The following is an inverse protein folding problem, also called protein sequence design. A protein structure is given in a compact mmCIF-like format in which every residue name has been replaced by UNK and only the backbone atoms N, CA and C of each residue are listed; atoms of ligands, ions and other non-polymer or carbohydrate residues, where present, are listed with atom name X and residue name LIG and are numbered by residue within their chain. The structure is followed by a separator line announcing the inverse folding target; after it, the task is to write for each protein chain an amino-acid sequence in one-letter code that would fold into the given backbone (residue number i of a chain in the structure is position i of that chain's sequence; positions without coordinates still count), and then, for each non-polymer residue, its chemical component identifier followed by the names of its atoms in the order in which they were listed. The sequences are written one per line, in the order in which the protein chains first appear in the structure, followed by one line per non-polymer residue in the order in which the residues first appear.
data_IF_596532188832
#
_entry.id   IF_596532188832
#
_cell.length_a   1.000
_cell.length_b   1.000
_cell.length_c   1.000
_cell.angle_alpha   90.00
_cell.angle_beta   90.00
_cell.angle_gamma   90.00
#
_symmetry.space_group_name_H-M   'P 1'
#
loop_
_entity.id
_entity.type
_entity.pdbx_description
1 polymer ?
2 polymer ?
3 polymer ?
4 water ?
#
# COMPACT_ATOMS: atom_id res chain seq x y z
N UNK A 1 15.18 -2.18 -8.54
CA UNK A 1 15.06 -1.71 -9.96
C UNK A 1 15.19 -0.19 -10.23
N UNK A 2 15.70 0.12 -11.42
CA UNK A 2 15.97 1.52 -12.11
C UNK A 2 15.10 2.79 -11.92
N UNK A 3 15.76 3.96 -12.08
CA UNK A 3 15.10 5.30 -11.91
C UNK A 3 14.18 6.04 -12.96
N UNK A 4 12.88 5.87 -12.71
CA UNK A 4 11.74 6.34 -13.51
C UNK A 4 10.85 7.21 -12.64
N UNK A 5 10.62 8.46 -13.02
CA UNK A 5 9.79 9.38 -12.24
C UNK A 5 8.46 9.61 -12.95
N UNK A 6 7.36 9.24 -12.28
CA UNK A 6 6.01 9.43 -12.82
C UNK A 6 5.50 10.77 -12.33
N UNK A 7 4.69 11.43 -13.15
CA UNK A 7 4.10 12.72 -12.83
C UNK A 7 2.72 12.77 -13.43
N UNK A 8 1.73 13.22 -12.63
CA UNK A 8 1.96 13.64 -11.24
C UNK A 8 1.94 12.37 -10.39
N UNK A 9 2.33 12.47 -9.13
CA UNK A 9 2.31 11.31 -8.28
C UNK A 9 0.85 11.06 -7.89
N UNK A 10 0.07 12.14 -7.91
CA UNK A 10 -1.35 12.09 -7.57
C UNK A 10 -2.17 12.98 -8.52
N UNK A 11 -3.33 12.48 -8.93
CA UNK A 11 -4.15 13.17 -9.90
C UNK A 11 -5.63 12.99 -9.58
N UNK A 12 -6.35 14.09 -9.49
CA UNK A 12 -7.78 14.04 -9.20
C UNK A 12 -8.47 14.13 -10.55
N UNK A 13 -9.62 13.48 -10.69
CA UNK A 13 -10.31 13.50 -11.97
C UNK A 13 -11.76 13.06 -11.82
N UNK A 14 -12.51 13.12 -12.92
CA UNK A 14 -13.90 12.72 -12.86
C UNK A 14 -14.23 11.87 -14.07
N UNK A 15 -15.24 11.03 -13.95
CA UNK A 15 -15.66 10.19 -15.06
C UNK A 15 -15.83 11.05 -16.32
N UNK A 16 -15.40 10.52 -17.46
CA UNK A 16 -15.50 11.25 -18.70
C UNK A 16 -14.29 12.12 -18.98
N UNK A 17 -13.53 12.46 -17.94
CA UNK A 17 -12.35 13.29 -18.13
C UNK A 17 -11.24 12.61 -18.91
N UNK A 18 -10.36 13.43 -19.44
CA UNK A 18 -9.22 12.96 -20.21
C UNK A 18 -8.02 13.22 -19.34
N UNK A 19 -7.23 12.19 -19.05
CA UNK A 19 -6.05 12.41 -18.24
C UNK A 19 -4.79 11.87 -18.86
N UNK A 20 -3.66 12.38 -18.42
CA UNK A 20 -2.41 11.89 -18.94
C UNK A 20 -1.48 11.76 -17.77
N UNK A 21 -0.62 10.75 -17.83
CA UNK A 21 0.38 10.48 -16.81
C UNK A 21 1.71 10.45 -17.54
N UNK A 22 2.74 11.02 -16.97
CA UNK A 22 4.00 11.01 -17.66
C UNK A 22 5.02 10.21 -16.88
N UNK A 23 6.01 9.69 -17.57
CA UNK A 23 7.04 8.92 -16.94
C UNK A 23 8.29 9.42 -17.61
N UNK A 24 9.26 9.83 -16.80
CA UNK A 24 10.51 10.31 -17.34
C UNK A 24 11.54 9.36 -16.77
N UNK A 25 12.50 8.96 -17.59
CA UNK A 25 13.52 8.03 -17.15
C UNK A 25 14.83 8.78 -17.02
N UNK A 26 15.71 8.31 -16.14
CA UNK A 26 17.01 8.94 -15.92
C UNK A 26 17.95 8.79 -17.11
N UNK A 27 17.64 7.84 -17.99
CA UNK A 27 18.42 7.56 -19.18
C UNK A 27 17.46 6.96 -20.19
N UNK A 28 17.82 7.04 -21.47
CA UNK A 28 16.96 6.51 -22.52
C UNK A 28 16.66 5.02 -22.40
N UNK A 29 15.38 4.66 -22.51
CA UNK A 29 15.03 3.25 -22.43
C UNK A 29 14.39 2.83 -23.73
N UNK A 30 14.67 3.61 -24.78
CA UNK A 30 14.12 3.38 -26.13
C UNK A 30 12.61 3.25 -25.99
N UNK A 31 12.01 2.16 -26.47
CA UNK A 31 10.57 2.01 -26.36
C UNK A 31 10.18 0.93 -25.35
N UNK A 32 11.18 0.42 -24.63
CA UNK A 32 10.97 -0.65 -23.67
C UNK A 32 10.34 -0.14 -22.39
N UNK A 33 9.10 0.31 -22.53
CA UNK A 33 8.35 0.84 -21.40
C UNK A 33 6.91 0.32 -21.40
N UNK A 34 6.44 -0.11 -20.25
CA UNK A 34 5.08 -0.64 -20.11
C UNK A 34 4.31 0.18 -19.10
N UNK A 35 2.98 0.29 -19.29
CA UNK A 35 2.15 0.99 -18.33
C UNK A 35 1.17 0.01 -17.74
N UNK A 36 0.99 0.07 -16.43
CA UNK A 36 0.04 -0.83 -15.77
C UNK A 36 -0.96 -0.05 -14.93
N UNK A 37 -2.14 -0.64 -14.78
CA UNK A 37 -3.15 -0.07 -13.94
C UNK A 37 -3.31 -1.05 -12.81
N UNK A 38 -3.29 -0.56 -11.57
CA UNK A 38 -3.50 -1.42 -10.43
C UNK A 38 -4.70 -0.94 -9.64
N UNK A 39 -5.76 -1.73 -9.61
CA UNK A 39 -6.95 -1.35 -8.86
C UNK A 39 -6.71 -1.80 -7.42
N UNK A 40 -7.33 -1.12 -6.46
CA UNK A 40 -7.15 -1.50 -5.05
C UNK A 40 -7.40 -2.98 -4.84
N UNK A 41 -6.48 -3.63 -4.11
CA UNK A 41 -6.61 -5.06 -3.82
C UNK A 41 -6.45 -6.02 -4.99
N UNK A 42 -5.92 -5.53 -6.11
CA UNK A 42 -5.73 -6.38 -7.28
C UNK A 42 -4.29 -6.32 -7.75
N UNK A 43 -3.91 -7.21 -8.66
CA UNK A 43 -2.53 -7.13 -9.14
C UNK A 43 -2.49 -6.13 -10.29
N UNK A 44 -1.30 -5.64 -10.62
CA UNK A 44 -1.19 -4.68 -11.73
C UNK A 44 -1.74 -5.35 -13.00
N UNK A 45 -2.23 -4.54 -13.92
CA UNK A 45 -2.76 -5.09 -15.16
C UNK A 45 -2.09 -4.33 -16.28
N UNK A 46 -1.53 -5.07 -17.23
CA UNK A 46 -0.86 -4.47 -18.37
C UNK A 46 -1.86 -3.70 -19.24
N UNK A 47 -1.49 -2.47 -19.61
CA UNK A 47 -2.32 -1.62 -20.46
C UNK A 47 -1.62 -1.44 -21.80
N UNK A 48 -0.41 -0.90 -21.72
CA UNK A 48 0.41 -0.58 -22.89
C UNK A 48 1.79 -1.22 -22.77
N UNK A 49 2.27 -1.83 -23.84
CA UNK A 49 3.62 -2.41 -23.80
C UNK A 49 4.42 -1.80 -24.95
N UNK A 50 5.73 -1.83 -24.82
CA UNK A 50 6.58 -1.27 -25.87
C UNK A 50 6.22 0.20 -26.15
N UNK A 51 5.90 0.91 -25.07
CA UNK A 51 5.57 2.32 -25.07
C UNK A 51 4.24 2.76 -25.66
N UNK A 52 3.81 2.13 -26.74
CA UNK A 52 2.59 2.57 -27.36
C UNK A 52 1.70 1.46 -27.83
N UNK A 53 2.13 0.22 -27.69
CA UNK A 53 1.27 -0.86 -28.17
C UNK A 53 0.18 -1.19 -27.16
N UNK A 54 -1.04 -1.34 -27.66
CA UNK A 54 -2.16 -1.64 -26.78
C UNK A 54 -2.26 -3.13 -26.54
N UNK A 55 -2.24 -3.53 -25.27
CA UNK A 55 -2.36 -4.93 -24.94
C UNK A 55 -3.77 -5.41 -25.33
N UNK A 56 -3.84 -6.57 -25.98
CA UNK A 56 -5.13 -7.09 -26.41
C UNK A 56 -6.04 -7.19 -25.20
N UNK A 57 -7.33 -6.87 -25.41
CA UNK A 57 -8.31 -6.94 -24.34
C UNK A 57 -8.39 -5.67 -23.55
N UNK A 58 -7.41 -4.79 -23.74
CA UNK A 58 -7.42 -3.53 -23.02
C UNK A 58 -8.25 -2.53 -23.83
N UNK A 59 -9.16 -1.80 -23.16
CA UNK A 59 -10.00 -0.81 -23.86
C UNK A 59 -9.22 0.28 -24.62
N UNK A 60 -9.73 0.64 -25.80
CA UNK A 60 -9.09 1.66 -26.64
C UNK A 60 -8.92 3.03 -25.99
N UNK A 61 -9.62 3.33 -24.90
CA UNK A 61 -9.45 4.63 -24.26
C UNK A 61 -8.02 4.86 -23.79
N UNK A 62 -7.28 3.78 -23.63
CA UNK A 62 -5.88 3.87 -23.19
C UNK A 62 -4.94 3.97 -24.37
N UNK A 63 -3.93 4.83 -24.25
CA UNK A 63 -2.93 4.97 -25.29
C UNK A 63 -1.64 5.47 -24.68
N UNK A 64 -0.51 5.05 -25.22
CA UNK A 64 0.74 5.55 -24.68
C UNK A 64 1.60 6.03 -25.82
N UNK A 65 2.54 6.91 -25.53
CA UNK A 65 3.43 7.38 -26.57
C UNK A 65 4.72 7.80 -25.90
N UNK A 66 5.69 8.21 -26.70
CA UNK A 66 6.96 8.66 -26.19
C UNK A 66 8.03 7.62 -26.47
N UNK A 67 9.27 7.98 -26.20
CA UNK A 67 10.40 7.08 -26.40
C UNK A 67 11.57 7.74 -25.70
N UNK A 68 12.65 7.01 -25.53
CA UNK A 68 13.82 7.57 -24.89
C UNK A 68 13.59 7.81 -23.41
N UNK A 69 13.46 9.08 -23.02
CA UNK A 69 13.27 9.39 -21.61
C UNK A 69 11.94 10.02 -21.23
N UNK A 70 11.00 10.08 -22.17
CA UNK A 70 9.73 10.71 -21.88
C UNK A 70 8.59 9.90 -22.43
N UNK A 71 7.69 9.48 -21.56
CA UNK A 71 6.57 8.67 -22.01
C UNK A 71 5.31 9.17 -21.34
N UNK A 72 4.18 9.02 -22.02
CA UNK A 72 2.91 9.41 -21.47
C UNK A 72 1.87 8.31 -21.67
N UNK A 73 0.97 8.23 -20.71
CA UNK A 73 -0.15 7.32 -20.77
C UNK A 73 -1.34 8.27 -20.76
N UNK A 74 -2.26 8.12 -21.69
CA UNK A 74 -3.41 8.99 -21.64
C UNK A 74 -4.63 8.11 -21.68
N UNK A 75 -5.63 8.52 -20.92
CA UNK A 75 -6.89 7.83 -20.87
C UNK A 75 -7.81 8.93 -21.43
N UNK A 76 -8.30 8.70 -22.64
CA UNK A 76 -9.13 9.67 -23.32
C UNK A 76 -10.42 9.99 -22.57
N UNK A 77 -11.12 8.97 -22.08
CA UNK A 77 -12.36 9.15 -21.32
C UNK A 77 -12.33 8.30 -20.06
N UNK A 78 -12.01 8.93 -18.94
CA UNK A 78 -11.91 8.24 -17.66
C UNK A 78 -13.19 7.51 -17.29
N UNK A 79 -13.07 6.22 -16.96
CA UNK A 79 -14.22 5.42 -16.56
C UNK A 79 -14.06 5.11 -15.08
N UNK A 80 -15.15 4.72 -14.40
CA UNK A 80 -15.08 4.41 -12.97
C UNK A 80 -13.99 3.42 -12.52
N UNK A 81 -13.70 2.43 -13.33
CA UNK A 81 -12.67 1.48 -12.95
C UNK A 81 -11.27 2.03 -13.17
N UNK A 82 -11.18 3.25 -13.71
CA UNK A 82 -9.88 3.84 -13.97
C UNK A 82 -9.35 4.63 -12.80
N UNK A 83 -10.14 4.70 -11.74
CA UNK A 83 -9.70 5.39 -10.53
C UNK A 83 -8.86 4.33 -9.86
N UNK A 84 -7.57 4.42 -10.11
CA UNK A 84 -6.65 3.43 -9.63
C UNK A 84 -5.27 4.03 -9.58
N UNK A 85 -4.27 3.19 -9.41
CA UNK A 85 -2.89 3.65 -9.39
C UNK A 85 -2.24 3.11 -10.65
N UNK A 86 -1.47 3.94 -11.33
CA UNK A 86 -0.83 3.54 -12.56
C UNK A 86 0.67 3.54 -12.38
N UNK A 87 1.33 2.55 -12.98
CA UNK A 87 2.78 2.45 -12.89
C UNK A 87 3.39 2.29 -14.26
N UNK A 88 4.58 2.82 -14.44
CA UNK A 88 5.27 2.57 -15.69
C UNK A 88 6.36 1.61 -15.27
N UNK A 89 6.89 0.88 -16.25
CA UNK A 89 7.99 -0.03 -16.01
C UNK A 89 8.92 0.02 -17.24
N UNK A 90 10.18 0.20 -16.97
CA UNK A 90 11.23 0.25 -17.99
C UNK A 90 11.82 -1.19 -18.08
N UNK A 91 11.98 -1.74 -19.28
CA UNK A 91 12.54 -3.09 -19.44
C UNK A 91 13.74 -3.10 -20.38
N UNK A 92 14.39 -1.94 -20.51
CA UNK A 92 15.56 -1.79 -21.37
C UNK A 92 16.84 -2.15 -20.61
N UNK A 93 16.87 -1.87 -19.31
CA UNK A 93 18.00 -2.12 -18.44
C UNK A 93 17.61 -2.98 -17.25
N UNK A 94 18.56 -3.76 -16.76
CA UNK A 94 18.34 -4.55 -15.56
C UNK A 94 18.94 -3.68 -14.47
N UNK A 95 18.29 -3.61 -13.32
CA UNK A 95 17.04 -4.31 -13.02
C UNK A 95 15.92 -3.55 -13.68
N UNK A 96 14.86 -4.25 -14.10
CA UNK A 96 13.73 -3.57 -14.72
C UNK A 96 13.19 -2.77 -13.59
N UNK A 97 12.64 -1.61 -13.88
CA UNK A 97 12.10 -0.74 -12.84
C UNK A 97 10.78 -0.17 -13.02
N UNK A 98 10.16 0.12 -11.90
CA UNK A 98 8.86 0.72 -11.93
C UNK A 98 8.94 2.14 -11.46
N UNK A 99 7.97 2.93 -11.90
CA UNK A 99 7.91 4.31 -11.49
C UNK A 99 7.29 4.27 -10.10
N UNK A 100 7.18 5.40 -9.44
CA UNK A 100 6.62 5.42 -8.10
C UNK A 100 5.13 5.26 -8.11
N UNK A 101 4.53 5.31 -9.28
CA UNK A 101 3.09 5.15 -9.35
C UNK A 101 2.37 6.48 -9.34
N UNK A 102 1.21 6.50 -9.98
CA UNK A 102 0.39 7.68 -10.05
C UNK A 102 -0.99 7.31 -9.58
N UNK A 103 -1.42 7.90 -8.46
CA UNK A 103 -2.73 7.62 -7.90
C UNK A 103 -3.77 8.52 -8.57
N UNK A 104 -4.83 7.93 -9.09
CA UNK A 104 -5.89 8.69 -9.74
C UNK A 104 -7.19 8.54 -8.92
N UNK A 105 -7.65 9.62 -8.33
CA UNK A 105 -8.85 9.51 -7.51
C UNK A 105 -9.96 10.45 -7.94
N UNK A 106 -11.12 10.31 -7.30
CA UNK A 106 -12.26 11.12 -7.63
C UNK A 106 -12.10 12.57 -7.17
N UNK A 107 -12.21 13.51 -8.11
CA UNK A 107 -12.11 14.92 -7.76
C UNK A 107 -13.37 15.39 -7.06
N UNK A 108 -13.17 16.36 -6.17
CA UNK A 108 -14.25 16.98 -5.42
C UNK A 108 -13.65 18.27 -4.88
N UNK A 109 -14.50 19.10 -4.30
CA UNK A 109 -14.05 20.36 -3.75
C UNK A 109 -13.16 20.10 -2.56
N UNK A 110 -12.16 20.96 -2.38
CA UNK A 110 -11.25 20.83 -1.27
C UNK A 110 -12.10 20.76 -0.01
N UNK A 111 -11.62 20.03 0.99
CA UNK A 111 -12.31 19.88 2.25
C UNK A 111 -11.26 19.73 3.32
N UNK A 112 -11.21 20.70 4.24
CA UNK A 112 -10.25 20.68 5.33
C UNK A 112 -10.62 19.54 6.24
N UNK A 113 -9.64 18.97 6.93
CA UNK A 113 -9.97 17.87 7.81
C UNK A 113 -10.46 18.40 9.17
N UNK A 114 -11.36 17.65 9.80
CA UNK A 114 -11.84 17.98 11.13
C UNK A 114 -10.75 17.27 11.92
N UNK A 115 -10.09 17.97 12.83
CA UNK A 115 -8.99 17.36 13.56
C UNK A 115 -9.29 17.12 15.02
N UNK A 116 -8.95 15.93 15.49
CA UNK A 116 -9.18 15.57 16.89
C UNK A 116 -7.95 14.90 17.45
N UNK A 117 -7.68 15.13 18.74
CA UNK A 117 -6.55 14.50 19.38
C UNK A 117 -7.10 13.77 20.59
N UNK A 118 -6.66 12.54 20.79
CA UNK A 118 -7.13 11.72 21.88
C UNK A 118 -6.00 11.34 22.79
N UNK A 119 -6.08 11.72 24.06
CA UNK A 119 -4.99 11.36 24.98
C UNK A 119 -5.09 9.86 25.28
N UNK A 120 -4.01 9.26 25.81
CA UNK A 120 -4.10 7.84 26.11
C UNK A 120 -5.05 7.58 27.28
N UNK A 121 -5.69 6.42 27.29
CA UNK A 121 -6.60 6.04 28.36
C UNK A 121 -5.82 5.63 29.59
N UNK A 122 -6.40 5.86 30.77
CA UNK A 122 -5.74 5.46 32.01
C UNK A 122 -5.58 3.96 31.95
N UNK A 123 -6.48 3.32 31.19
CA UNK A 123 -6.42 1.88 31.01
C UNK A 123 -5.08 1.50 30.34
N UNK A 124 -4.73 2.19 29.26
CA UNK A 124 -3.48 1.87 28.58
C UNK A 124 -2.29 2.21 29.47
N UNK A 125 -2.37 3.36 30.11
CA UNK A 125 -1.30 3.80 30.97
C UNK A 125 -0.92 2.77 32.04
N UNK A 126 -1.91 2.11 32.63
CA UNK A 126 -1.65 1.08 33.66
C UNK A 126 -0.80 -0.04 33.08
N UNK A 127 -0.81 -0.14 31.75
CA UNK A 127 -0.04 -1.16 31.04
C UNK A 127 1.41 -0.74 30.78
N UNK A 128 1.71 0.55 30.93
CA UNK A 128 3.07 1.01 30.71
C UNK A 128 3.33 1.68 29.37
N UNK A 129 2.29 1.85 28.57
CA UNK A 129 2.42 2.47 27.25
C UNK A 129 1.42 3.60 27.07
N UNK A 130 1.81 4.63 26.34
CA UNK A 130 0.90 5.74 26.11
C UNK A 130 0.79 5.99 24.62
N UNK A 131 -0.40 5.80 24.08
CA UNK A 131 -0.63 6.04 22.67
C UNK A 131 -1.46 7.31 22.57
N UNK A 132 -1.01 8.24 21.76
CA UNK A 132 -1.72 9.49 21.59
C UNK A 132 -2.16 9.42 20.14
N UNK A 133 -3.45 9.52 19.87
CA UNK A 133 -3.92 9.42 18.51
C UNK A 133 -4.49 10.73 17.99
N UNK A 134 -4.19 11.01 16.72
CA UNK A 134 -4.67 12.19 16.03
C UNK A 134 -5.48 11.76 14.82
N UNK A 135 -6.71 12.24 14.75
CA UNK A 135 -7.60 11.91 13.66
C UNK A 135 -7.85 13.11 12.75
N UNK A 136 -7.69 12.91 11.46
CA UNK A 136 -7.95 13.92 10.45
C UNK A 136 -9.13 13.29 9.75
N UNK A 137 -10.30 13.86 9.95
CA UNK A 137 -11.52 13.31 9.38
C UNK A 137 -12.08 13.98 8.13
N UNK A 138 -12.52 13.15 7.20
CA UNK A 138 -13.12 13.59 5.95
C UNK A 138 -12.46 14.79 5.28
N UNK A 139 -11.30 14.60 4.69
CA UNK A 139 -10.60 15.69 4.02
C UNK A 139 -10.33 15.36 2.56
N UNK A 140 -9.92 16.38 1.81
CA UNK A 140 -9.58 16.24 0.41
C UNK A 140 -8.89 17.52 -0.01
N UNK A 141 -7.82 17.40 -0.80
CA UNK A 141 -7.26 16.14 -1.30
C UNK A 141 -6.61 15.25 -0.24
N UNK A 142 -6.16 14.09 -0.69
CA UNK A 142 -5.52 13.09 0.15
C UNK A 142 -4.25 13.53 0.87
N UNK A 143 -3.43 14.34 0.23
CA UNK A 143 -2.19 14.78 0.86
C UNK A 143 -2.45 15.66 2.06
N UNK A 144 -1.93 15.24 3.20
CA UNK A 144 -2.08 15.96 4.44
C UNK A 144 -0.83 15.69 5.24
N UNK A 145 -0.39 16.63 6.05
CA UNK A 145 0.79 16.40 6.86
C UNK A 145 0.46 16.48 8.34
N UNK A 146 0.94 15.52 9.11
CA UNK A 146 0.72 15.52 10.54
C UNK A 146 2.04 15.54 11.27
N UNK A 147 2.19 16.51 12.16
CA UNK A 147 3.42 16.64 12.95
C UNK A 147 3.03 16.56 14.42
N UNK A 148 3.77 15.77 15.17
CA UNK A 148 3.52 15.61 16.58
C UNK A 148 4.52 16.46 17.35
N UNK A 149 4.05 17.09 18.41
CA UNK A 149 4.92 17.89 19.25
C UNK A 149 4.58 17.58 20.70
N UNK A 150 5.61 17.42 21.50
CA UNK A 150 5.47 17.12 22.91
C UNK A 150 6.29 18.21 23.55
N UNK A 151 5.60 19.17 24.16
CA UNK A 151 6.24 20.31 24.80
C UNK A 151 7.15 21.03 23.80
N UNK A 152 6.60 21.27 22.62
CA UNK A 152 7.28 21.97 21.55
C UNK A 152 8.39 21.18 20.85
N UNK A 153 8.66 19.97 21.32
CA UNK A 153 9.67 19.15 20.67
C UNK A 153 8.97 18.41 19.54
N UNK A 154 9.54 18.49 18.34
CA UNK A 154 8.97 17.81 17.18
C UNK A 154 9.33 16.35 17.38
N UNK A 155 8.34 15.48 17.27
CA UNK A 155 8.56 14.06 17.44
C UNK A 155 8.90 13.41 16.12
N UNK A 156 9.74 12.39 16.17
CA UNK A 156 10.14 11.72 14.97
C UNK A 156 10.43 10.26 15.31
N UNK A 157 10.05 9.37 14.40
CA UNK A 157 10.31 7.96 14.59
C UNK A 157 9.45 7.26 15.63
N UNK A 158 8.50 7.98 16.24
CA UNK A 158 7.67 7.32 17.24
C UNK A 158 6.20 7.44 16.95
N UNK A 159 5.85 7.48 15.67
CA UNK A 159 4.46 7.56 15.31
C UNK A 159 4.21 6.84 13.97
N UNK A 160 2.99 6.39 13.79
CA UNK A 160 2.62 5.72 12.57
C UNK A 160 1.25 6.22 12.19
N UNK A 161 0.94 6.23 10.91
CA UNK A 161 -0.35 6.71 10.48
C UNK A 161 -0.88 5.83 9.37
N UNK A 162 -2.19 5.86 9.19
CA UNK A 162 -2.80 5.13 8.09
C UNK A 162 -3.93 6.00 7.57
N UNK A 163 -4.25 5.83 6.29
CA UNK A 163 -5.27 6.63 5.66
C UNK A 163 -6.32 5.69 5.16
N UNK A 164 -7.56 6.13 5.14
CA UNK A 164 -8.59 5.25 4.62
C UNK A 164 -8.59 5.36 3.09
N UNK A 165 -9.32 4.46 2.44
CA UNK A 165 -9.44 4.52 0.99
C UNK A 165 -10.43 5.66 0.79
N UNK A 166 -10.45 6.26 -0.40
CA UNK A 166 -11.38 7.37 -0.65
C UNK A 166 -12.80 6.90 -0.44
N UNK A 167 -13.56 7.63 0.38
CA UNK A 167 -14.94 7.25 0.65
C UNK A 167 -15.75 7.22 -0.65
N UNK A 168 -16.51 6.15 -0.85
CA UNK A 168 -17.30 6.00 -2.06
C UNK A 168 -18.37 7.06 -2.35
N UNK A 169 -18.89 7.74 -1.35
CA UNK A 169 -19.89 8.78 -1.65
C UNK A 169 -19.49 10.16 -1.16
N UNK A 170 -18.43 10.23 -0.35
CA UNK A 170 -17.91 11.49 0.18
C UNK A 170 -16.78 11.95 -0.74
N UNK A 171 -15.98 10.98 -1.18
CA UNK A 171 -14.80 11.21 -2.03
C UNK A 171 -13.71 11.85 -1.17
N UNK A 172 -13.87 11.71 0.15
CA UNK A 172 -12.90 12.27 1.07
C UNK A 172 -12.07 11.15 1.72
N UNK A 173 -11.02 11.53 2.43
CA UNK A 173 -10.14 10.58 3.11
C UNK A 173 -10.14 10.93 4.59
N UNK A 174 -9.60 10.02 5.40
CA UNK A 174 -9.47 10.23 6.83
C UNK A 174 -8.14 9.59 7.21
N UNK A 175 -7.47 10.20 8.15
CA UNK A 175 -6.18 9.74 8.53
C UNK A 175 -6.08 9.63 10.04
N UNK A 176 -5.41 8.59 10.48
CA UNK A 176 -5.20 8.36 11.88
C UNK A 176 -3.71 8.22 12.09
N UNK A 177 -3.18 9.00 13.02
CA UNK A 177 -1.78 8.94 13.35
C UNK A 177 -1.67 8.69 14.85
N UNK A 178 -0.86 7.72 15.22
CA UNK A 178 -0.66 7.35 16.60
C UNK A 178 0.76 7.62 17.04
N UNK A 179 0.89 8.40 18.11
CA UNK A 179 2.18 8.70 18.71
C UNK A 179 2.25 7.73 19.87
N UNK A 180 3.34 6.97 19.93
CA UNK A 180 3.53 5.98 20.98
C UNK A 180 4.74 6.33 21.84
N UNK A 181 4.54 6.30 23.16
CA UNK A 181 5.57 6.60 24.12
C UNK A 181 5.38 5.64 25.29
N UNK A 182 6.36 5.61 26.17
CA UNK A 182 6.24 4.78 27.36
C UNK A 182 5.46 5.66 28.34
N UNK A 183 4.82 5.04 29.33
CA UNK A 183 4.08 5.79 30.35
C UNK A 183 5.10 6.74 30.98
N UNK A 184 6.24 6.19 31.33
CA UNK A 184 7.31 6.97 31.94
C UNK A 184 7.61 8.25 31.16
N UNK A 185 7.83 8.11 29.85
CA UNK A 185 8.12 9.27 29.04
C UNK A 185 6.89 10.13 28.94
N UNK A 186 5.74 9.50 28.75
CA UNK A 186 4.50 10.25 28.64
C UNK A 186 4.33 11.17 29.83
N UNK A 187 4.64 10.64 31.00
CA UNK A 187 4.51 11.38 32.25
C UNK A 187 5.56 12.47 32.47
N UNK A 188 6.56 12.52 31.61
CA UNK A 188 7.60 13.52 31.74
C UNK A 188 7.33 14.77 30.93
N UNK A 189 6.16 14.85 30.28
CA UNK A 189 5.83 16.02 29.47
C UNK A 189 4.39 16.41 29.73
N UNK A 190 4.03 17.65 29.38
CA UNK A 190 2.68 18.15 29.61
C UNK A 190 1.85 18.34 28.35
N UNK A 191 2.34 19.15 27.42
CA UNK A 191 1.59 19.41 26.22
C UNK A 191 1.83 18.43 25.07
N UNK A 192 0.75 17.82 24.61
CA UNK A 192 0.82 16.91 23.49
C UNK A 192 0.02 17.60 22.42
N UNK A 193 0.71 17.96 21.34
CA UNK A 193 0.11 18.70 20.26
C UNK A 193 0.18 17.91 18.95
N UNK A 194 -0.86 18.06 18.15
CA UNK A 194 -0.93 17.41 16.86
C UNK A 194 -1.08 18.54 15.83
N UNK A 195 -0.06 18.83 15.04
CA UNK A 195 -0.18 19.90 14.05
C UNK A 195 -0.52 19.34 12.68
N UNK A 196 -1.53 19.91 12.05
CA UNK A 196 -1.99 19.45 10.75
C UNK A 196 -1.90 20.50 9.66
N UNK A 197 -1.35 20.07 8.54
CA UNK A 197 -1.18 20.95 7.39
C UNK A 197 -1.91 20.32 6.25
N UNK A 198 -2.74 21.12 5.59
CA UNK A 198 -3.52 20.60 4.50
C UNK A 198 -3.92 21.74 3.61
N UNK A 199 -4.04 21.45 2.32
CA UNK A 199 -4.39 22.49 1.37
C UNK A 199 -5.65 23.24 1.80
N UNK A 200 -6.62 22.53 2.35
CA UNK A 200 -7.84 23.16 2.79
C UNK A 200 -7.72 24.02 4.04
N UNK A 201 -6.51 24.09 4.62
CA UNK A 201 -6.29 24.89 5.82
C UNK A 201 -5.40 26.09 5.51
N UNK A 202 -5.93 27.30 5.77
CA UNK A 202 -5.18 28.54 5.54
C UNK A 202 -3.82 28.37 6.18
N UNK A 203 -3.84 28.13 7.48
CA UNK A 203 -2.61 27.92 8.25
C UNK A 203 -2.73 26.59 8.99
N UNK A 204 -1.59 26.05 9.44
CA UNK A 204 -1.65 24.79 10.15
C UNK A 204 -2.59 24.84 11.34
N UNK A 205 -3.38 23.79 11.52
CA UNK A 205 -4.29 23.73 12.65
C UNK A 205 -3.65 22.82 13.70
N UNK A 206 -3.61 23.29 14.95
CA UNK A 206 -3.03 22.48 16.01
C UNK A 206 -4.10 22.10 17.03
N UNK A 207 -4.09 20.83 17.44
CA UNK A 207 -5.03 20.36 18.45
C UNK A 207 -4.09 19.79 19.50
N UNK A 208 -4.32 20.16 20.76
CA UNK A 208 -3.48 19.70 21.84
C UNK A 208 -4.24 19.57 23.15
N UNK A 209 -3.52 19.03 24.12
CA UNK A 209 -4.03 18.86 25.46
C UNK A 209 -2.86 18.81 26.42
N UNK A 210 -3.14 19.15 27.67
CA UNK A 210 -2.12 19.13 28.71
C UNK A 210 -2.36 17.88 29.52
N UNK A 211 -1.40 16.96 29.49
CA UNK A 211 -1.51 15.72 30.24
C UNK A 211 -1.82 16.08 31.71
N UNK A 212 -2.62 15.25 32.36
CA UNK A 212 -2.95 15.51 33.76
C UNK A 212 -3.93 16.65 34.03
N UNK A 213 -3.85 17.71 33.22
CA UNK A 213 -4.73 18.85 33.36
C UNK A 213 -6.20 18.40 33.36
N UNK A 214 -6.74 18.14 34.55
CA UNK A 214 -8.11 17.67 34.70
C UNK A 214 -8.97 18.65 35.50
N UNK B 1 -4.90 -19.18 -22.63
CA UNK B 1 -5.04 -18.30 -21.42
C UNK B 1 -3.89 -18.58 -20.45
N UNK B 2 -3.22 -17.52 -20.04
CA UNK B 2 -2.11 -17.68 -19.12
C UNK B 2 -2.54 -17.34 -17.72
N UNK B 3 -2.17 -18.18 -16.77
CA UNK B 3 -2.47 -17.90 -15.38
C UNK B 3 -1.25 -18.26 -14.56
N UNK B 4 -1.02 -17.47 -13.52
CA UNK B 4 0.07 -17.69 -12.60
C UNK B 4 -0.52 -17.57 -11.21
N UNK B 5 0.01 -18.32 -10.26
CA UNK B 5 -0.47 -18.24 -8.90
C UNK B 5 0.71 -18.50 -7.97
N UNK B 6 0.88 -17.58 -7.04
CA UNK B 6 1.95 -17.68 -6.07
C UNK B 6 1.50 -18.43 -4.83
N UNK B 7 2.43 -19.15 -4.23
CA UNK B 7 2.15 -19.89 -3.01
C UNK B 7 3.40 -19.79 -2.13
N UNK B 8 3.19 -19.87 -0.83
CA UNK B 8 4.30 -19.77 0.08
C UNK B 8 3.76 -19.47 1.47
N UNK B 9 4.65 -19.19 2.42
CA UNK B 9 4.21 -18.90 3.78
C UNK B 9 3.60 -17.51 3.92
N UNK B 10 2.43 -17.42 4.56
CA UNK B 10 1.91 -16.05 4.67
C UNK B 10 2.67 -15.32 5.78
N UNK B 11 3.28 -16.07 6.71
CA UNK B 11 4.03 -15.49 7.80
C UNK B 11 5.40 -16.13 7.93
N UNK B 12 6.42 -15.31 8.07
CA UNK B 12 7.78 -15.80 8.22
C UNK B 12 8.42 -14.95 9.27
N UNK B 13 9.36 -15.51 10.00
CA UNK B 13 10.02 -14.75 11.05
C UNK B 13 11.34 -14.21 10.54
N UNK B 14 11.80 -13.09 11.10
CA UNK B 14 13.06 -12.49 10.70
C UNK B 14 14.19 -13.51 10.70
N UNK B 15 15.16 -13.30 9.81
CA UNK B 15 16.34 -14.15 9.60
C UNK B 15 16.00 -15.47 8.92
N UNK B 16 14.74 -15.85 8.91
CA UNK B 16 14.40 -17.11 8.26
C UNK B 16 14.46 -16.96 6.75
N UNK B 17 14.32 -18.07 6.07
CA UNK B 17 14.36 -18.08 4.63
C UNK B 17 12.96 -18.18 4.10
N UNK B 18 12.70 -17.38 3.07
CA UNK B 18 11.40 -17.35 2.44
C UNK B 18 11.45 -17.98 1.06
N UNK B 19 10.64 -19.01 0.87
CA UNK B 19 10.56 -19.71 -0.40
C UNK B 19 9.18 -19.48 -0.99
N UNK B 20 9.14 -18.85 -2.16
CA UNK B 20 7.89 -18.58 -2.85
C UNK B 20 7.85 -19.39 -4.13
N UNK B 21 6.68 -19.93 -4.42
CA UNK B 21 6.52 -20.75 -5.59
C UNK B 21 5.49 -20.15 -6.52
N UNK B 22 5.83 -20.11 -7.79
CA UNK B 22 4.92 -19.58 -8.79
C UNK B 22 4.51 -20.77 -9.64
N UNK B 23 3.21 -21.09 -9.63
CA UNK B 23 2.70 -22.19 -10.42
C UNK B 23 1.97 -21.55 -11.59
N UNK B 24 2.28 -21.98 -12.80
CA UNK B 24 1.64 -21.38 -13.94
C UNK B 24 1.14 -22.37 -14.96
N UNK B 25 0.29 -21.87 -15.85
CA UNK B 25 -0.26 -22.69 -16.91
C UNK B 25 -0.54 -21.77 -18.08
N UNK B 26 -0.68 -22.33 -19.28
CA UNK B 26 -0.93 -21.50 -20.43
C UNK B 26 0.35 -21.23 -21.20
N UNK B 27 1.49 -21.58 -20.62
CA UNK B 27 2.77 -21.38 -21.29
C UNK B 27 3.80 -22.30 -20.66
N UNK B 28 4.93 -22.50 -21.34
CA UNK B 28 5.96 -23.37 -20.82
C UNK B 28 7.25 -22.57 -20.67
N UNK B 29 8.05 -22.92 -19.67
CA UNK B 29 9.32 -22.23 -19.50
C UNK B 29 10.38 -22.90 -20.40
N UNK B 30 9.91 -23.56 -21.44
CA UNK B 30 10.77 -24.17 -22.44
C UNK B 30 10.44 -23.43 -23.75
N UNK B 31 9.43 -22.54 -23.69
CA UNK B 31 9.01 -21.73 -24.84
C UNK B 31 10.08 -20.66 -25.11
N UNK B 32 10.34 -20.38 -26.37
CA UNK B 32 11.38 -19.43 -26.66
C UNK B 32 11.29 -18.03 -26.03
N UNK B 33 12.37 -17.66 -25.36
CA UNK B 33 12.48 -16.35 -24.74
C UNK B 33 11.51 -15.99 -23.63
N UNK B 34 10.64 -16.92 -23.24
CA UNK B 34 9.69 -16.61 -22.18
C UNK B 34 10.38 -16.37 -20.85
N UNK B 35 9.87 -15.41 -20.11
CA UNK B 35 10.42 -15.09 -18.81
C UNK B 35 9.33 -15.11 -17.75
N UNK B 36 9.73 -15.43 -16.52
CA UNK B 36 8.79 -15.38 -15.40
C UNK B 36 9.60 -14.58 -14.39
N UNK B 37 9.04 -13.47 -13.95
CA UNK B 37 9.72 -12.62 -13.00
C UNK B 37 8.94 -12.47 -11.73
N UNK B 38 9.57 -11.87 -10.73
CA UNK B 38 8.96 -11.63 -9.42
C UNK B 38 8.99 -10.15 -9.10
N UNK B 39 7.89 -9.64 -8.57
CA UNK B 39 7.78 -8.24 -8.21
C UNK B 39 7.16 -8.22 -6.86
N UNK B 40 7.59 -7.31 -6.01
CA UNK B 40 7.00 -7.29 -4.68
C UNK B 40 6.40 -5.91 -4.51
N UNK B 41 5.48 -5.79 -3.56
CA UNK B 41 4.87 -4.51 -3.32
C UNK B 41 4.56 -4.33 -1.84
N UNK B 42 5.43 -3.60 -1.12
CA UNK B 42 5.19 -3.40 0.31
C UNK B 42 3.86 -2.68 0.44
N UNK B 43 3.04 -3.05 1.44
CA UNK B 43 1.73 -2.40 1.60
C UNK B 43 1.80 -0.88 1.51
N UNK B 44 0.99 -0.33 0.61
CA UNK B 44 0.95 1.11 0.43
C UNK B 44 2.04 1.69 -0.45
N UNK B 45 3.09 0.92 -0.74
CA UNK B 45 4.16 1.44 -1.59
C UNK B 45 4.13 1.04 -3.06
N UNK B 46 5.18 1.41 -3.79
CA UNK B 46 5.28 1.12 -5.20
C UNK B 46 5.74 -0.31 -5.51
N UNK B 47 5.61 -0.72 -6.76
CA UNK B 47 6.04 -2.03 -7.22
C UNK B 47 7.58 -2.08 -7.19
N UNK B 48 8.15 -3.24 -6.89
CA UNK B 48 9.61 -3.41 -6.88
C UNK B 48 9.99 -4.75 -7.49
N UNK B 49 10.70 -4.65 -8.61
CA UNK B 49 11.22 -5.78 -9.36
C UNK B 49 12.26 -6.54 -8.52
N UNK B 50 12.10 -7.86 -8.44
CA UNK B 50 13.02 -8.66 -7.66
C UNK B 50 13.94 -9.50 -8.54
N UNK B 51 13.39 -10.18 -9.55
CA UNK B 51 14.20 -11.02 -10.39
C UNK B 51 13.40 -11.60 -11.52
N UNK B 52 14.09 -12.19 -12.48
CA UNK B 52 13.42 -12.82 -13.59
C UNK B 52 14.28 -14.00 -14.02
N UNK B 53 13.63 -15.03 -14.54
CA UNK B 53 14.36 -16.20 -15.03
C UNK B 53 13.73 -16.50 -16.37
N UNK B 54 14.56 -16.89 -17.32
CA UNK B 54 14.07 -17.17 -18.64
C UNK B 54 14.15 -18.64 -19.01
N UNK B 55 13.52 -18.97 -20.11
CA UNK B 55 13.47 -20.31 -20.64
C UNK B 55 14.83 -20.94 -20.84
N UNK B 56 15.81 -20.14 -21.26
CA UNK B 56 17.14 -20.65 -21.50
C UNK B 56 17.95 -20.70 -20.21
N UNK B 57 17.25 -20.51 -19.09
CA UNK B 57 17.82 -20.51 -17.76
C UNK B 57 18.63 -19.27 -17.42
N UNK B 58 18.56 -18.25 -18.28
CA UNK B 58 19.24 -16.99 -18.03
C UNK B 58 18.50 -16.42 -16.81
N UNK B 59 19.22 -15.79 -15.89
CA UNK B 59 18.62 -15.22 -14.67
C UNK B 59 19.13 -13.84 -14.33
N UNK B 60 18.27 -13.02 -13.74
CA UNK B 60 18.69 -11.69 -13.35
C UNK B 60 18.04 -11.36 -12.03
N UNK B 61 18.77 -10.62 -11.21
CA UNK B 61 18.27 -10.26 -9.91
C UNK B 61 18.38 -8.79 -9.60
N UNK B 62 17.49 -8.31 -8.75
CA UNK B 62 17.56 -6.93 -8.28
C UNK B 62 18.96 -6.82 -7.62
N UNK B 63 19.76 -5.81 -8.00
CA UNK B 63 21.10 -5.65 -7.40
C UNK B 63 21.05 -5.47 -5.87
N UNK B 64 20.01 -4.81 -5.40
CA UNK B 64 19.81 -4.59 -3.98
C UNK B 64 19.56 -5.87 -3.14
N UNK B 65 18.96 -6.88 -3.76
CA UNK B 65 18.63 -8.12 -3.06
C UNK B 65 19.36 -9.33 -3.60
N UNK B 66 20.25 -9.09 -4.55
CA UNK B 66 21.03 -10.15 -5.19
C UNK B 66 21.59 -11.23 -4.25
N UNK B 67 22.24 -10.80 -3.17
CA UNK B 67 22.83 -11.74 -2.23
C UNK B 67 21.80 -12.58 -1.48
N UNK B 68 20.55 -12.12 -1.43
CA UNK B 68 19.54 -12.88 -0.71
C UNK B 68 18.56 -13.64 -1.59
N UNK B 69 18.64 -13.45 -2.90
CA UNK B 69 17.72 -14.11 -3.81
C UNK B 69 18.30 -15.21 -4.66
N UNK B 70 17.47 -16.20 -4.93
CA UNK B 70 17.83 -17.28 -5.81
C UNK B 70 16.53 -17.55 -6.54
N UNK B 71 16.58 -17.59 -7.86
CA UNK B 71 15.38 -17.89 -8.59
C UNK B 71 15.72 -19.13 -9.37
N UNK B 72 14.77 -20.03 -9.47
CA UNK B 72 15.01 -21.25 -10.17
C UNK B 72 13.71 -21.63 -10.79
N UNK B 73 13.76 -22.52 -11.75
CA UNK B 73 12.56 -22.93 -12.40
C UNK B 73 12.49 -24.43 -12.46
N UNK B 74 11.28 -24.96 -12.53
CA UNK B 74 11.09 -26.39 -12.67
C UNK B 74 10.18 -26.47 -13.87
N UNK B 75 10.81 -26.60 -15.02
CA UNK B 75 10.13 -26.63 -16.31
C UNK B 75 9.02 -27.67 -16.37
N UNK B 76 9.32 -28.88 -15.91
CA UNK B 76 8.38 -29.98 -15.93
C UNK B 76 7.16 -29.77 -15.05
N UNK B 77 7.33 -29.05 -13.95
CA UNK B 77 6.20 -28.81 -13.07
C UNK B 77 5.55 -27.46 -13.34
N UNK B 78 6.06 -26.72 -14.32
CA UNK B 78 5.51 -25.40 -14.60
C UNK B 78 5.62 -24.54 -13.34
N UNK B 79 6.80 -24.53 -12.75
CA UNK B 79 6.94 -23.69 -11.57
C UNK B 79 8.23 -22.93 -11.57
N UNK B 80 8.18 -21.81 -10.87
CA UNK B 80 9.33 -20.97 -10.69
C UNK B 80 9.38 -20.70 -9.19
N UNK B 81 10.55 -20.89 -8.61
CA UNK B 81 10.71 -20.68 -7.20
C UNK B 81 11.66 -19.53 -6.93
N UNK B 82 11.30 -18.72 -5.96
CA UNK B 82 12.10 -17.60 -5.58
C UNK B 82 12.39 -17.84 -4.12
N UNK B 83 13.67 -17.81 -3.77
CA UNK B 83 14.06 -18.01 -2.39
C UNK B 83 14.74 -16.75 -1.91
N UNK B 84 14.24 -16.21 -0.82
CA UNK B 84 14.83 -15.02 -0.23
C UNK B 84 15.29 -15.43 1.17
N UNK B 85 16.60 -15.31 1.40
CA UNK B 85 17.19 -15.66 2.67
C UNK B 85 17.26 -14.45 3.59
N UNK B 86 17.41 -14.71 4.89
CA UNK B 86 17.55 -13.65 5.88
C UNK B 86 16.51 -12.56 5.73
N UNK B 87 15.24 -12.92 5.76
CA UNK B 87 14.20 -11.92 5.63
C UNK B 87 14.12 -11.07 6.91
N UNK B 88 13.63 -9.85 6.74
CA UNK B 88 13.45 -8.92 7.84
C UNK B 88 12.10 -8.22 7.65
N UNK B 89 11.57 -7.57 8.71
CA UNK B 89 10.28 -6.87 8.62
C UNK B 89 10.07 -6.03 7.36
N UNK B 90 11.12 -5.44 6.82
CA UNK B 90 10.96 -4.62 5.62
C UNK B 90 10.61 -5.46 4.38
N UNK B 91 10.75 -6.78 4.50
CA UNK B 91 10.39 -7.65 3.39
C UNK B 91 8.91 -7.98 3.39
N UNK B 92 8.15 -7.48 4.37
CA UNK B 92 6.72 -7.80 4.36
C UNK B 92 6.20 -7.08 3.13
N UNK B 93 5.47 -7.79 2.29
CA UNK B 93 4.97 -7.19 1.07
C UNK B 93 4.11 -8.19 0.37
N UNK B 94 3.49 -7.74 -0.70
CA UNK B 94 2.71 -8.63 -1.52
C UNK B 94 3.72 -8.97 -2.63
N UNK B 95 3.93 -10.26 -2.84
CA UNK B 95 4.85 -10.75 -3.84
C UNK B 95 4.04 -11.29 -5.01
N UNK B 96 4.37 -10.83 -6.22
CA UNK B 96 3.71 -11.26 -7.44
C UNK B 96 4.71 -11.91 -8.36
N UNK B 97 4.26 -12.92 -9.08
CA UNK B 97 5.10 -13.48 -10.09
C UNK B 97 4.36 -13.02 -11.34
N UNK B 98 5.07 -12.89 -12.43
CA UNK B 98 4.46 -12.41 -13.63
C UNK B 98 5.18 -13.00 -14.83
N UNK B 99 4.45 -13.07 -15.92
CA UNK B 99 4.95 -13.65 -17.15
C UNK B 99 5.48 -12.57 -18.06
N UNK B 100 6.60 -12.85 -18.71
CA UNK B 100 7.14 -11.92 -19.69
C UNK B 100 7.18 -12.69 -21.01
N UNK B 101 6.60 -12.12 -22.06
CA UNK B 101 6.61 -12.81 -23.34
C UNK B 101 8.00 -12.82 -23.93
N UNK B 102 8.24 -13.78 -24.82
CA UNK B 102 9.50 -13.88 -25.52
C UNK B 102 9.26 -13.19 -26.87
N UNK B 103 10.28 -12.99 -27.70
CA UNK B 103 10.05 -12.32 -28.99
C UNK B 103 9.09 -13.11 -29.88
N UNK B 104 8.32 -12.41 -30.70
CA UNK B 104 7.42 -13.10 -31.60
C UNK B 104 8.32 -13.75 -32.66
N UNK B 105 8.01 -14.98 -33.02
CA UNK B 105 8.79 -15.68 -34.02
C UNK B 105 7.88 -16.09 -35.14
N UNK B 106 8.45 -16.24 -36.32
CA UNK B 106 7.69 -16.66 -37.49
C UNK B 106 8.53 -17.77 -38.11
N UNK B 107 7.92 -18.95 -38.19
CA UNK B 107 8.62 -20.12 -38.72
C UNK B 107 9.99 -20.13 -38.06
N UNK B 108 9.97 -20.02 -36.73
CA UNK B 108 11.21 -20.05 -35.98
C UNK B 108 12.11 -18.84 -36.01
N UNK B 109 11.69 -17.73 -36.59
CA UNK B 109 12.56 -16.56 -36.60
C UNK B 109 11.93 -15.42 -35.82
N UNK B 110 12.67 -14.86 -34.83
CA UNK B 110 12.15 -13.75 -34.03
C UNK B 110 12.00 -12.56 -34.96
N UNK B 111 10.77 -12.12 -35.15
CA UNK B 111 10.52 -11.00 -36.04
C UNK B 111 10.05 -9.76 -35.31
N UNK B 112 9.70 -9.91 -34.03
CA UNK B 112 9.23 -8.77 -33.26
C UNK B 112 9.55 -8.92 -31.78
N UNK B 113 10.30 -7.97 -31.26
CA UNK B 113 10.64 -8.01 -29.86
C UNK B 113 9.74 -7.10 -29.04
N UNK B 114 8.88 -6.36 -29.73
CA UNK B 114 7.97 -5.45 -29.04
C UNK B 114 7.24 -6.07 -27.84
N UNK B 115 6.66 -7.26 -28.01
CA UNK B 115 5.94 -7.91 -26.91
C UNK B 115 6.75 -8.25 -25.64
N UNK B 116 8.08 -8.22 -25.71
CA UNK B 116 8.84 -8.55 -24.51
C UNK B 116 8.91 -7.35 -23.59
N UNK B 117 8.46 -6.19 -24.09
CA UNK B 117 8.51 -4.97 -23.31
C UNK B 117 7.32 -4.72 -22.40
N UNK B 118 7.16 -5.67 -21.49
CA UNK B 118 6.10 -5.70 -20.48
C UNK B 118 6.12 -7.05 -19.82
N UNK B 119 5.38 -7.13 -18.71
CA UNK B 119 5.12 -8.33 -17.91
C UNK B 119 3.61 -8.34 -18.22
N UNK B 120 3.18 -9.17 -19.17
CA UNK B 120 1.80 -9.15 -19.60
C UNK B 120 0.76 -9.85 -18.73
N UNK B 121 1.20 -10.78 -17.88
CA UNK B 121 0.24 -11.43 -16.99
C UNK B 121 0.83 -11.60 -15.61
N UNK B 122 0.05 -11.22 -14.61
CA UNK B 122 0.48 -11.31 -13.23
C UNK B 122 -0.36 -12.24 -12.40
N UNK B 123 0.24 -12.82 -11.37
CA UNK B 123 -0.52 -13.68 -10.49
C UNK B 123 -1.26 -12.74 -9.54
N UNK B 124 -2.21 -13.29 -8.79
CA UNK B 124 -3.00 -12.53 -7.82
C UNK B 124 -2.08 -11.96 -6.73
N UNK B 125 -0.92 -12.56 -6.54
CA UNK B 125 0.00 -12.07 -5.53
C UNK B 125 -0.22 -12.77 -4.21
N UNK B 126 0.84 -12.88 -3.43
CA UNK B 126 0.77 -13.55 -2.14
C UNK B 126 1.30 -12.55 -1.12
N UNK B 127 0.55 -12.35 -0.06
CA UNK B 127 0.96 -11.39 0.95
C UNK B 127 1.81 -12.10 1.96
N UNK B 128 3.00 -11.56 2.20
CA UNK B 128 3.89 -12.18 3.17
C UNK B 128 4.24 -11.18 4.25
N UNK B 129 4.04 -11.60 5.49
CA UNK B 129 4.35 -10.74 6.62
C UNK B 129 5.55 -11.33 7.34
N UNK B 130 6.53 -10.48 7.64
CA UNK B 130 7.70 -10.91 8.36
C UNK B 130 7.62 -10.29 9.73
N UNK B 131 7.40 -11.15 10.73
CA UNK B 131 7.30 -10.69 12.11
C UNK B 131 7.73 -11.85 12.95
N UNK B 132 8.32 -11.54 14.10
CA UNK B 132 8.76 -12.60 14.98
C UNK B 132 7.70 -12.90 16.03
N UNK B 133 6.62 -12.16 16.01
CA UNK B 133 5.59 -12.36 17.03
C UNK B 133 4.70 -13.58 16.88
N UNK B 134 4.20 -14.06 18.01
CA UNK B 134 3.29 -15.20 18.04
C UNK B 134 1.88 -14.62 18.07
N UNK B 135 0.89 -15.47 17.86
CA UNK B 135 -0.49 -15.02 17.89
C UNK B 135 -0.71 -14.23 19.18
N UNK B 136 -1.48 -13.16 19.12
CA UNK B 136 -1.75 -12.32 20.29
C UNK B 136 -2.95 -11.43 20.08
N UNK B 137 -3.91 -11.52 20.99
CA UNK B 137 -5.12 -10.73 20.90
C UNK B 137 -4.81 -9.29 21.24
N UNK B 138 -5.61 -8.35 20.72
CA UNK B 138 -5.37 -6.95 21.02
C UNK B 138 -5.90 -6.51 22.36
N UNK B 139 -5.45 -5.34 22.77
CA UNK B 139 -5.92 -4.71 23.98
C UNK B 139 -6.76 -3.62 23.31
N UNK B 140 -7.94 -3.34 23.83
CA UNK B 140 -8.79 -2.32 23.23
C UNK B 140 -8.87 -1.16 24.18
N UNK B 141 -8.53 0.03 23.69
CA UNK B 141 -8.56 1.21 24.53
C UNK B 141 -9.51 2.20 23.94
N UNK B 142 -10.22 2.95 24.78
CA UNK B 142 -11.17 3.94 24.29
C UNK B 142 -10.50 5.17 23.75
N UNK B 143 -11.15 5.80 22.78
CA UNK B 143 -10.66 7.05 22.24
C UNK B 143 -11.78 8.06 22.46
N UNK B 144 -11.54 8.99 23.38
CA UNK B 144 -12.49 10.08 23.72
C UNK B 144 -11.63 11.34 23.80
N UNK B 145 -11.92 12.35 22.95
CA UNK B 145 -11.13 13.59 22.98
C UNK B 145 -11.18 14.31 24.33
N UNK B 146 -10.01 14.75 24.80
CA UNK B 146 -9.89 15.44 26.09
C UNK B 146 -10.92 16.55 26.30
N UNK B 147 -11.29 17.23 25.21
CA UNK B 147 -12.25 18.32 25.27
C UNK B 147 -13.34 18.18 24.20
N UNK B 154 -19.19 16.77 14.26
CA UNK B 154 -18.50 17.66 15.17
C UNK B 154 -17.73 16.91 16.26
N UNK B 155 -18.29 15.84 16.80
CA UNK B 155 -17.55 15.09 17.84
C UNK B 155 -17.01 13.77 17.31
N UNK B 156 -15.96 13.28 17.95
CA UNK B 156 -15.35 12.04 17.51
C UNK B 156 -14.96 11.16 18.68
N UNK B 157 -15.15 9.87 18.49
CA UNK B 157 -14.78 8.93 19.52
C UNK B 157 -14.34 7.66 18.80
N UNK B 158 -13.64 6.80 19.51
CA UNK B 158 -13.21 5.59 18.84
C UNK B 158 -12.59 4.57 19.75
N UNK B 159 -12.02 3.55 19.13
CA UNK B 159 -11.34 2.47 19.83
C UNK B 159 -9.97 2.26 19.22
N UNK B 160 -8.99 2.04 20.08
CA UNK B 160 -7.62 1.79 19.65
C UNK B 160 -7.43 0.31 19.89
N UNK B 161 -7.25 -0.44 18.80
CA UNK B 161 -7.06 -1.88 18.94
C UNK B 161 -5.56 -2.12 18.88
N UNK B 162 -4.92 -2.18 20.04
CA UNK B 162 -3.48 -2.30 20.07
C UNK B 162 -2.83 -3.64 20.37
N UNK B 163 -1.69 -3.83 19.71
CA UNK B 163 -0.81 -4.99 19.83
C UNK B 163 -1.39 -6.36 19.57
N UNK B 164 -1.87 -6.59 18.37
CA UNK B 164 -2.40 -7.91 18.09
C UNK B 164 -1.60 -8.52 16.95
N UNK B 165 -1.82 -9.81 16.73
CA UNK B 165 -1.13 -10.51 15.68
C UNK B 165 -1.77 -11.89 15.58
N UNK B 166 -1.98 -12.37 14.35
CA UNK B 166 -1.67 -11.58 13.14
C UNK B 166 -2.93 -10.86 12.69
N UNK B 167 -2.92 -10.38 11.45
CA UNK B 167 -4.10 -9.75 10.88
C UNK B 167 -5.00 -10.94 10.55
N UNK B 168 -6.32 -10.72 10.40
CA UNK B 168 -6.97 -9.42 10.51
C UNK B 168 -7.78 -9.39 11.82
N UNK B 169 -8.40 -8.24 12.07
CA UNK B 169 -9.23 -8.08 13.24
C UNK B 169 -10.51 -7.45 12.66
N UNK B 170 -11.65 -7.79 13.23
CA UNK B 170 -12.90 -7.21 12.74
C UNK B 170 -13.32 -6.16 13.75
N UNK B 171 -13.85 -5.03 13.28
CA UNK B 171 -14.27 -4.00 14.21
C UNK B 171 -15.57 -3.41 13.75
N UNK B 172 -16.57 -3.42 14.62
CA UNK B 172 -17.86 -2.85 14.27
C UNK B 172 -18.30 -1.97 15.42
N UNK B 173 -19.33 -1.18 15.20
CA UNK B 173 -19.87 -0.30 16.23
C UNK B 173 -21.33 -0.60 16.52
N UNK B 174 -21.66 -0.73 17.79
CA UNK B 174 -23.01 -1.03 18.23
C UNK B 174 -23.52 -2.26 17.53
N UNK B 175 -22.73 -3.31 17.67
CA UNK B 175 -22.98 -4.62 17.09
C UNK B 175 -23.31 -4.57 15.60
N UNK B 176 -23.01 -3.44 14.97
CA UNK B 176 -23.28 -3.33 13.54
C UNK B 176 -24.34 -2.32 13.18
N UNK B 177 -24.99 -1.74 14.18
CA UNK B 177 -26.03 -0.75 13.94
C UNK B 177 -25.46 0.57 13.47
N UNK B 178 -24.31 0.96 14.00
CA UNK B 178 -23.71 2.23 13.62
C UNK B 178 -22.68 2.00 12.52
N UNK B 179 -22.91 2.65 11.39
CA UNK B 179 -22.01 2.53 10.25
C UNK B 179 -21.65 3.92 9.76
N UNK B 180 -22.64 4.81 9.77
CA UNK B 180 -22.42 6.18 9.34
C UNK B 180 -21.32 6.81 10.17
N UNK B 181 -20.53 7.69 9.56
CA UNK B 181 -19.47 8.37 10.27
C UNK B 181 -18.37 7.51 10.87
N UNK B 182 -18.39 6.21 10.55
CA UNK B 182 -17.38 5.30 11.06
C UNK B 182 -16.21 5.16 10.11
N UNK B 183 -15.01 5.14 10.69
CA UNK B 183 -13.77 4.97 9.94
C UNK B 183 -12.86 3.99 10.67
N UNK B 184 -12.69 2.81 10.09
CA UNK B 184 -11.80 1.82 10.69
C UNK B 184 -10.58 1.90 9.81
N UNK B 185 -9.47 2.34 10.38
CA UNK B 185 -8.26 2.50 9.61
C UNK B 185 -7.45 1.24 9.39
N UNK B 186 -6.71 1.18 8.26
CA UNK B 186 -5.90 -0.02 8.04
C UNK B 186 -4.91 -0.08 9.21
N UNK B 187 -4.61 -1.29 9.66
CA UNK B 187 -3.69 -1.47 10.77
C UNK B 187 -2.28 -1.16 10.30
N UNK B 188 -1.42 -0.80 11.25
CA UNK B 188 -0.03 -0.53 10.98
C UNK B 188 0.75 -1.62 11.72
N UNK B 189 1.86 -2.06 11.12
CA UNK B 189 2.71 -3.10 11.71
C UNK B 189 3.77 -2.34 12.45
N UNK B 190 3.71 -2.42 13.78
CA UNK B 190 4.67 -1.70 14.62
C UNK B 190 6.03 -2.39 14.62
N UNK B 191 7.03 -1.66 15.08
CA UNK B 191 8.40 -2.18 15.10
C UNK B 191 8.51 -3.39 16.00
N UNK B 192 7.50 -3.57 16.85
CA UNK B 192 7.48 -4.69 17.77
C UNK B 192 7.02 -5.94 17.02
N UNK B 193 6.55 -5.79 15.79
CA UNK B 193 6.09 -6.94 15.03
C UNK B 193 4.61 -7.24 15.28
N UNK B 194 3.96 -6.35 16.04
CA UNK B 194 2.55 -6.51 16.32
C UNK B 194 1.81 -5.43 15.57
N UNK B 195 0.53 -5.68 15.31
CA UNK B 195 -0.29 -4.73 14.58
C UNK B 195 -1.06 -3.85 15.54
N UNK B 196 -1.49 -2.71 15.03
CA UNK B 196 -2.30 -1.81 15.81
C UNK B 196 -3.17 -1.02 14.85
N UNK B 197 -4.41 -0.79 15.25
CA UNK B 197 -5.31 -0.03 14.42
C UNK B 197 -6.28 0.79 15.24
N UNK B 198 -6.93 1.73 14.58
CA UNK B 198 -7.87 2.53 15.28
C UNK B 198 -9.14 2.53 14.47
N UNK B 199 -10.27 2.66 15.17
CA UNK B 199 -11.56 2.76 14.54
C UNK B 199 -12.22 3.93 15.24
N UNK B 200 -12.81 4.83 14.48
CA UNK B 200 -13.42 5.99 15.06
C UNK B 200 -14.79 6.26 14.45
N UNK B 201 -15.60 7.01 15.18
CA UNK B 201 -16.91 7.37 14.68
C UNK B 201 -17.08 8.86 14.95
N UNK B 202 -17.60 9.55 13.94
CA UNK B 202 -17.85 10.99 13.99
C UNK B 202 -19.35 11.18 14.15
N UNK B 203 -19.75 11.97 15.14
CA UNK B 203 -21.16 12.21 15.42
C UNK B 203 -21.45 13.70 15.57
N UNK B 204 -22.74 14.08 15.53
CA UNK B 204 -23.24 15.47 15.65
C UNK B 204 -23.07 16.08 17.04
N UNK B 205 -22.28 15.44 17.88
CA UNK B 205 -22.05 15.93 19.24
C UNK B 205 -23.32 15.81 20.07
N UNK B 206 -24.41 16.38 19.57
CA UNK B 206 -25.69 16.30 20.25
C UNK B 206 -25.90 14.85 20.68
N UNK B 207 -25.66 13.94 19.73
CA UNK B 207 -25.83 12.51 19.95
C UNK B 207 -24.88 11.92 20.98
N UNK B 208 -24.13 12.76 21.66
CA UNK B 208 -23.19 12.28 22.66
C UNK B 208 -23.90 11.91 23.97
N UNK B 209 -25.06 12.52 24.18
CA UNK B 209 -25.82 12.24 25.38
C UNK B 209 -26.93 11.26 25.04
N UNK B 210 -27.35 11.29 23.78
CA UNK B 210 -28.43 10.43 23.33
C UNK B 210 -28.06 8.96 23.15
N UNK B 211 -27.17 8.70 22.19
CA UNK B 211 -26.76 7.33 21.86
C UNK B 211 -25.50 6.84 22.57
N UNK B 212 -25.41 5.53 22.77
CA UNK B 212 -24.23 4.93 23.41
C UNK B 212 -23.33 4.38 22.29
N UNK B 213 -22.02 4.38 22.52
CA UNK B 213 -21.10 3.88 21.50
C UNK B 213 -20.19 2.79 22.02
N UNK B 214 -20.33 1.62 21.43
CA UNK B 214 -19.51 0.51 21.85
C UNK B 214 -18.89 -0.11 20.63
N UNK B 215 -17.57 -0.25 20.62
CA UNK B 215 -16.96 -0.87 19.46
C UNK B 215 -16.83 -2.35 19.76
N UNK B 216 -17.08 -3.14 18.74
CA UNK B 216 -17.02 -4.58 18.85
C UNK B 216 -15.78 -5.05 18.15
N UNK B 217 -14.88 -5.65 18.90
CA UNK B 217 -13.65 -6.11 18.29
C UNK B 217 -13.56 -7.59 18.37
N UNK B 218 -13.19 -8.20 17.25
CA UNK B 218 -13.05 -9.64 17.19
C UNK B 218 -11.76 -10.02 16.50
N UNK B 219 -10.87 -10.69 17.22
CA UNK B 219 -9.61 -11.15 16.66
C UNK B 219 -9.71 -12.67 16.62
N UNK B 220 -10.27 -13.20 15.53
CA UNK B 220 -10.47 -14.63 15.37
C UNK B 220 -9.21 -15.45 15.69
N UNK B 221 -8.05 -15.05 15.12
CA UNK B 221 -6.78 -15.76 15.35
C UNK B 221 -6.44 -16.11 16.79
N UNK B 222 -6.83 -15.26 17.74
CA UNK B 222 -6.51 -15.55 19.13
C UNK B 222 -7.73 -15.78 20.00
N UNK B 223 -8.90 -15.88 19.38
CA UNK B 223 -10.15 -16.08 20.12
C UNK B 223 -10.30 -14.93 21.11
N UNK B 224 -10.27 -13.71 20.58
CA UNK B 224 -10.39 -12.52 21.40
C UNK B 224 -11.54 -11.63 20.96
N UNK B 225 -12.65 -11.69 21.67
CA UNK B 225 -13.78 -10.86 21.34
C UNK B 225 -13.90 -9.84 22.46
N UNK B 226 -14.02 -8.57 22.10
CA UNK B 226 -14.13 -7.54 23.12
C UNK B 226 -15.11 -6.47 22.68
N UNK B 227 -15.96 -6.02 23.60
CA UNK B 227 -16.91 -4.91 23.33
C UNK B 227 -16.57 -3.79 24.32
N UNK B 228 -16.16 -2.64 23.80
CA UNK B 228 -15.84 -1.54 24.69
C UNK B 228 -16.73 -0.36 24.44
N UNK B 229 -17.51 -0.04 25.46
CA UNK B 229 -18.41 1.10 25.41
C UNK B 229 -17.49 2.29 25.57
N UNK B 230 -17.57 3.23 24.64
CA UNK B 230 -16.73 4.43 24.71
C UNK B 230 -17.66 5.61 24.93
N UNK B 231 -17.33 6.47 25.87
CA UNK B 231 -18.15 7.66 26.10
C UNK B 231 -17.26 8.86 26.39
N UNK B 232 -17.82 10.07 26.23
CA UNK B 232 -17.13 11.34 26.47
C UNK B 232 -16.23 11.38 27.71
N UNK B 233 -15.28 12.32 27.70
CA UNK B 233 -14.32 12.53 28.79
C UNK B 233 -14.94 12.81 30.16
N UNK B 234 -14.32 13.73 30.90
CA UNK B 234 -14.76 14.15 32.25
C UNK B 234 -16.24 13.90 32.50
N UNK C 1 22.41 0.59 -16.06
CA UNK C 1 23.80 0.20 -16.50
C UNK C 1 23.74 -1.08 -17.35
N UNK C 2 23.23 -2.15 -16.74
CA UNK C 2 23.05 -3.50 -17.29
C UNK C 2 21.99 -3.67 -18.44
N UNK C 3 22.35 -3.98 -19.69
CA UNK C 3 21.32 -4.10 -20.77
C UNK C 3 20.39 -5.33 -20.69
N UNK C 4 19.11 -5.12 -20.98
CA UNK C 4 18.09 -6.17 -20.95
C UNK C 4 18.38 -7.28 -21.95
N UNK C 5 17.81 -8.44 -21.69
CA UNK C 5 17.98 -9.59 -22.55
C UNK C 5 17.76 -9.32 -24.02
N UNK C 6 16.72 -8.55 -24.31
CA UNK C 6 16.40 -8.28 -25.67
C UNK C 6 16.89 -6.94 -26.19
N UNK C 7 17.74 -6.22 -25.43
CA UNK C 7 18.34 -4.95 -25.95
C UNK C 7 18.76 -5.56 -27.29
N UNK C 8 18.69 -4.85 -28.38
CA UNK C 8 18.79 -5.53 -29.66
C UNK C 8 18.83 -7.03 -29.89
N UNK C 9 17.95 -7.40 -30.80
CA UNK C 9 17.65 -8.70 -31.29
C UNK C 9 18.01 -8.63 -32.75
#
# INVERSE_FOLDING_TARGET
ALQLTQSPSSLSASVGDRITITCRASQGVTSALAWYRQKPGSPPQLLIYDASSLESGVPSRFSGSGSGTEFTLTISTLRPEDFATYYCQQLHFYPHTFGGGTRVDVRRTVAAPSVFIFPPSDRQLKSGTASVVCLLNNFYPREAKVQWKVDNALQSGNSQESVTEQDSKDSTYSLSSTLTLSKADYEKHKVYECEVTHQGLSSPVTKSFNRGEC
RITLKESGPPLVKPTQTLTLTCSFSGFSLSDFGVGVGWIRQPPGKALEWLAIIYSDDDKRYSPSLNTRLTITKDTSKNQVVLVMTRVSPVDTATYFCAHRRGPTTLFGVPIARGPVNAMDVWGQGITVTISSTSTKGPSVFPLAPCSKSTAGGTAALGCLVKDYFPEPVTVSWNSGALTSGVHTFPAVLQSSGLYSLSSVVTVPSSSLGTQTYTCNVNHKPSNTKVDKRVEPKS
LELDKWASL
#
